data_IF_515093111964
#
_entry.id   IF_515093111964
#
_cell.length_a   1.000
_cell.length_b   1.000
_cell.length_c   1.000
_cell.angle_alpha   90.00
_cell.angle_beta   90.00
_cell.angle_gamma   90.00
#
_symmetry.space_group_name_H-M   'P 1'
#
loop_
_entity.id
_entity.type
_entity.pdbx_description
1 polymer ?
#
# COMPACT_ATOMS: atom_id res chain seq x y z
N UNK A 1 8.10 -5.63 -2.59
CA UNK A 1 7.64 -4.20 -2.87
C UNK A 1 7.91 -3.22 -1.52
N UNK A 2 7.93 -2.34 -1.74
CA UNK A 2 8.16 -1.12 -0.56
C UNK A 2 6.89 -0.18 -0.27
N UNK A 3 6.50 -0.70 1.40
CA UNK A 3 5.27 0.69 1.30
C UNK A 3 5.28 1.86 2.18
N UNK A 4 6.61 2.05 1.99
CA UNK A 4 6.86 3.03 3.50
C UNK A 4 6.35 4.75 2.95
N UNK A 5 5.91 4.65 1.67
CA UNK A 5 4.92 5.82 1.44
C UNK A 5 3.52 5.77 1.81
N UNK A 6 3.31 4.70 1.95
CA UNK A 6 1.86 4.32 2.09
C UNK A 6 1.76 4.74 3.99
N UNK A 7 2.29 3.92 4.59
CA UNK A 7 2.49 4.04 6.46
C UNK A 7 2.91 5.72 6.49
N UNK A 8 3.57 6.52 6.06
CA UNK A 8 4.16 7.50 5.69
C UNK A 8 2.15 8.52 5.54
N UNK A 9 1.62 8.15 4.52
CA UNK A 9 0.54 8.82 4.35
C UNK A 9 -0.36 8.56 5.34
N UNK A 10 -0.41 7.45 5.74
CA UNK A 10 -1.38 6.99 6.69
C UNK A 10 -1.21 7.46 8.30
N UNK A 11 0.28 8.01 8.68
CA UNK A 11 0.18 8.95 9.33
C UNK A 11 -0.19 10.39 9.75
N UNK A 12 0.02 10.63 8.10
CA UNK A 12 0.06 11.98 7.66
C UNK A 12 -1.27 12.34 7.84
N UNK A 13 -2.13 11.47 7.27
CA UNK A 13 -3.63 11.68 7.53
C UNK A 13 -4.53 11.28 9.27
N UNK A 14 -3.44 10.70 9.90
CA UNK A 14 -3.70 10.48 11.35
C UNK A 14 -4.51 9.15 11.43
N UNK A 15 -4.03 8.15 10.30
CA UNK A 15 -5.32 7.01 10.34
C UNK A 15 -4.36 5.40 10.74
N UNK A 16 -5.26 4.88 10.92
CA UNK A 16 -4.58 3.61 11.26
C UNK A 16 -4.64 2.79 10.18
N UNK A 17 -4.24 0.80 10.44
CA UNK A 17 -3.99 0.37 9.46
C UNK A 17 -5.44 0.01 9.44
N UNK A 18 -6.01 -0.35 10.65
CA UNK A 18 -7.39 -1.39 10.60
C UNK A 18 -8.36 0.16 9.94
N UNK A 19 -8.14 1.50 10.10
CA UNK A 19 -9.30 2.32 9.05
C UNK A 19 -9.08 2.22 7.99
N UNK A 20 -7.52 1.74 7.09
CA UNK A 20 -7.35 1.42 6.01
C UNK A 20 -8.21 0.45 5.59
N UNK A 21 -8.31 -0.77 6.19
CA UNK A 21 -9.03 -1.74 5.74
C UNK A 21 -10.65 -1.98 5.48
N UNK A 22 -11.20 -0.64 6.48
CA UNK A 22 -12.03 -0.92 6.48
C UNK A 22 -12.73 0.83 5.50
N UNK A 23 -11.76 1.50 5.02
CA UNK A 23 -11.67 2.05 4.08
C UNK A 23 -11.81 1.91 2.64
N UNK A 24 -10.86 1.18 2.58
CA UNK A 24 -10.38 0.49 1.27
C UNK A 24 -11.63 -1.20 0.68
N UNK A 25 -11.82 -1.60 1.98
CA UNK A 25 -12.68 -2.56 1.90
C UNK A 25 -11.99 -4.16 1.12
N UNK A 26 -10.47 -3.80 1.97
CA UNK A 26 -9.24 -4.88 1.46
C UNK A 26 -9.78 -5.74 2.87
N UNK A 27 -9.06 -7.21 2.65
CA UNK A 27 -8.84 -7.88 3.59
C UNK A 27 -7.62 -7.78 4.71
N UNK A 28 -7.83 -8.39 6.16
CA UNK A 28 -7.07 -8.11 7.16
C UNK A 28 -5.76 -9.17 6.08
N UNK A 29 -5.68 -9.78 6.11
CA UNK A 29 -4.83 -10.97 5.41
C UNK A 29 -3.88 -10.24 4.14
N UNK A 30 -4.65 -9.20 3.36
CA UNK A 30 -3.95 -8.75 2.70
C UNK A 30 -2.93 -7.38 3.42
N UNK A 31 -3.40 -7.02 4.03
CA UNK A 31 -2.87 -5.79 5.12
C UNK A 31 -1.52 -6.37 5.46
N UNK A 32 -2.10 -7.80 6.42
CA UNK A 32 -1.09 -8.58 6.68
C UNK A 32 0.55 -8.52 6.06
N UNK A 33 0.04 -8.83 4.86
CA UNK A 33 0.74 -9.34 3.68
C UNK A 33 1.97 -7.77 3.22
N UNK A 34 1.01 -6.95 3.29
CA UNK A 34 1.53 -5.48 3.20
C UNK A 34 2.92 -5.19 4.19
N UNK A 35 2.19 -5.37 5.37
CA UNK A 35 2.68 -5.18 6.78
C UNK A 35 4.59 -5.68 6.64
N UNK A 36 4.36 -7.15 5.77
CA UNK A 36 5.62 -7.83 5.41
C UNK A 36 6.55 -7.67 4.32
N UNK A 37 5.98 -6.68 3.93
CA UNK A 37 6.65 -6.44 2.75
C UNK A 37 6.19 -7.24 1.18
N UNK A 38 5.40 -8.05 1.59
CA UNK A 38 4.74 -8.96 0.17
C UNK A 38 3.93 -8.13 -0.50
N UNK A 39 3.18 -8.85 -1.57
CA UNK A 39 3.18 -8.57 -2.87
C UNK A 39 1.41 -8.80 -2.36
N UNK A 40 0.85 -7.67 -2.97
CA UNK A 40 -0.64 -7.79 -3.15
C UNK A 40 -1.48 -7.95 -4.63
N UNK A 41 -2.58 -8.36 -5.20
CA UNK A 41 -2.81 -8.00 -6.05
C UNK A 41 -3.42 -6.20 -6.44
N UNK A 42 -3.21 -6.19 -7.62
CA UNK A 42 -3.10 -4.70 -8.14
C UNK A 42 -4.79 -4.22 -8.06
N UNK A 43 -5.88 -4.75 -7.61
CA UNK A 43 -6.84 -4.54 -7.05
C UNK A 43 -7.11 -4.12 -5.51
N UNK A 44 -6.43 -5.00 -4.92
CA UNK A 44 -5.90 -4.09 -3.78
C UNK A 44 -5.53 -2.59 -3.92
N UNK A 45 -4.26 -2.82 -4.44
CA UNK A 45 -3.86 -1.78 -4.45
C UNK A 45 -5.01 -0.17 -5.20
N UNK A 46 -5.31 -0.55 -6.02
CA UNK A 46 -6.79 0.28 -6.49
C UNK A 46 -7.48 0.66 -5.77
N UNK A 47 -7.55 -0.44 -4.46
CA UNK A 47 -8.81 0.36 -3.93
C UNK A 47 -8.20 0.91 -2.50
N UNK A 48 -7.10 0.78 -2.36
CA UNK A 48 -6.34 1.60 -1.41
C UNK A 48 -6.18 2.99 -2.03
N UNK A 49 -5.59 3.26 -3.44
CA UNK A 49 -5.65 4.57 -3.97
C UNK A 49 -7.16 5.14 -3.88
N UNK A 50 -7.93 4.48 -4.25
CA UNK A 50 -9.04 5.37 -4.56
C UNK A 50 -9.57 5.32 -2.60
N UNK A 51 -9.77 4.81 -1.77
CA UNK A 51 -10.16 5.16 -0.40
C UNK A 51 -9.23 6.13 0.26
N UNK A 52 -7.65 6.37 -0.15
CA UNK A 52 -7.01 7.51 0.06
C UNK A 52 -7.26 8.77 -0.88
N UNK A 53 -7.78 8.19 -1.73
CA UNK A 53 -7.48 9.52 -3.39
C UNK A 53 -6.55 9.97 -3.43
N UNK A 54 -5.38 8.79 -3.74
CA UNK A 54 -4.11 9.29 -4.20
C UNK A 54 -3.36 8.38 -5.61
N UNK A 55 -2.12 8.39 -5.50
CA UNK A 55 -1.66 7.67 -6.93
C UNK A 55 -1.06 6.30 -6.30
N UNK A 56 -0.74 5.74 -7.33
CA UNK A 56 -0.26 4.02 -6.69
C UNK A 56 0.82 4.67 -6.10
N UNK A 57 1.68 5.44 -7.13
CA UNK A 57 3.03 5.70 -6.75
C UNK A 57 3.41 6.52 -5.29
N UNK A 58 2.10 6.63 -4.60
CA UNK A 58 2.02 7.29 -4.01
C UNK A 58 1.96 5.94 -2.31
N UNK A 59 1.66 5.16 -2.90
CA UNK A 59 1.05 3.88 -2.09
C UNK A 59 2.65 2.45 -2.13
N UNK A 60 2.96 2.60 -3.33
CA UNK A 60 3.87 0.90 -3.14
C UNK A 60 4.82 1.90 -3.90
N UNK A 61 6.19 1.41 -4.13
CA UNK A 61 7.17 1.65 -4.46
C UNK A 61 7.83 0.08 -4.87
N UNK A 62 8.24 0.42 -6.26
CA UNK A 62 9.48 -0.78 -6.52
C UNK A 62 10.73 -0.98 -6.75
N UNK A 63 10.99 -1.74 -6.01
CA UNK A 63 12.50 -1.42 -6.09
C UNK A 63 13.24 -1.93 -7.25
N UNK A 64 13.73 -0.65 -7.96
CA UNK A 64 14.14 -1.30 -9.23
C UNK A 64 15.69 -1.64 -9.81
N UNK A 65 16.49 -1.46 -8.40
CA UNK A 65 17.70 -1.53 -8.78
C UNK A 65 18.10 -2.79 -9.45
N UNK A 66 17.44 -4.38 -8.77
CA UNK A 66 17.60 -5.03 -9.70
C UNK A 66 17.45 -5.32 -11.11
N UNK A 67 16.48 -4.46 -11.02
CA UNK A 67 16.09 -4.18 -13.08
C UNK A 67 17.18 -3.28 -13.89
N UNK A 68 17.65 -3.30 -13.10
CA UNK A 68 18.63 -2.14 -13.72
C UNK A 68 19.91 -2.73 -14.22
N UNK A 69 20.03 -3.86 -13.49
CA UNK A 69 21.14 -4.58 -14.11
C UNK A 69 21.18 -4.99 -15.32
N UNK A 70 19.76 -5.04 -15.68
CA UNK A 70 19.82 -5.70 -17.02
C UNK A 70 20.25 -4.86 -18.18
#
# INVERSE_FOLDING_TARGET
MNYTKLWKLLIDRNLMKTDLIKMAGISTNAMAKMGKGGDVSTQVLAKICNALNCRIEDVVEIDTNNMISK
#
